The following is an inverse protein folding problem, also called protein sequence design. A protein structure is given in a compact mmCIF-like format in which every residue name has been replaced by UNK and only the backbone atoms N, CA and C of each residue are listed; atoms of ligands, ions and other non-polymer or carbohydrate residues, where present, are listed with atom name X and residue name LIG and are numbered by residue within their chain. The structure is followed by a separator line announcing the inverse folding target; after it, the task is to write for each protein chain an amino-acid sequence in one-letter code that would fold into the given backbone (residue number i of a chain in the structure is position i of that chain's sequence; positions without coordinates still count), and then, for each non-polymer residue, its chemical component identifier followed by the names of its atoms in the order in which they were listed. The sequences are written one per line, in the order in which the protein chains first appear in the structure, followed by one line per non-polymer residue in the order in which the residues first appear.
data_IF_423029997942
#
_entry.id   IF_423029997942
#
_cell.length_a   1.000
_cell.length_b   1.000
_cell.length_c   1.000
_cell.angle_alpha   90.00
_cell.angle_beta   90.00
_cell.angle_gamma   90.00
#
_symmetry.space_group_name_H-M   'P 1'
#
loop_
_entity.id
_entity.type
_entity.pdbx_description
1 polymer ?
#
# COMPACT_ATOMS: atom_id res chain seq x y z
N UNK A 1 9.00 11.69 9.83
CA UNK A 1 9.45 12.82 9.40
C UNK A 1 10.42 12.65 8.68
N UNK A 2 10.28 12.32 7.03
CA UNK A 2 11.63 12.50 5.88
C UNK A 2 12.15 13.94 5.65
N UNK A 3 12.92 14.47 6.64
CA UNK A 3 13.00 15.65 6.40
C UNK A 3 14.31 15.84 5.25
N UNK A 4 14.38 16.75 4.18
CA UNK A 4 14.95 17.05 2.98
C UNK A 4 14.08 16.79 2.36
N UNK A 5 13.09 15.96 2.24
CA UNK A 5 12.16 15.83 1.01
C UNK A 5 11.28 16.20 0.98
N UNK A 6 10.70 16.41 -0.59
CA UNK A 6 9.60 17.07 -1.03
C UNK A 6 8.62 15.74 -1.00
N UNK A 7 7.28 16.35 -0.61
CA UNK A 7 6.20 15.08 -0.06
C UNK A 7 5.43 16.24 -1.10
N UNK A 8 4.60 15.11 -1.99
CA UNK A 8 3.17 14.98 -3.58
C UNK A 8 2.09 14.41 -2.60
N UNK A 9 1.49 14.96 -1.66
CA UNK A 9 0.02 14.42 -1.41
C UNK A 9 -1.14 14.55 -2.56
N UNK A 10 -1.65 12.67 -3.00
CA UNK A 10 -2.75 12.96 -3.36
C UNK A 10 -3.45 12.62 -3.02
N UNK A 11 -4.85 13.06 -2.93
CA UNK A 11 -5.80 12.75 -2.71
C UNK A 11 -7.34 13.24 -2.33
N UNK A 12 -8.42 12.57 -2.12
CA UNK A 12 -9.55 13.15 -2.67
C UNK A 12 -9.32 14.49 -2.06
N UNK A 13 -9.50 15.47 -0.92
CA UNK A 13 -9.04 16.16 -0.28
C UNK A 13 -8.33 17.59 -1.28
N UNK A 14 -7.53 17.13 -1.97
CA UNK A 14 -6.69 18.13 -2.91
C UNK A 14 -7.12 17.52 -4.38
N UNK A 15 -8.10 16.87 -4.59
CA UNK A 15 -8.52 17.29 -5.85
C UNK A 15 -8.17 15.59 -6.75
N UNK A 16 -7.50 14.52 -6.26
CA UNK A 16 -7.38 13.25 -6.75
C UNK A 16 -8.16 12.11 -6.12
N UNK A 17 -8.53 11.86 -7.26
CA UNK A 17 -9.65 10.07 -6.98
C UNK A 17 -8.77 8.79 -7.48
N UNK A 18 -8.83 8.28 -6.59
CA UNK A 18 -7.65 6.88 -6.85
C UNK A 18 -8.33 6.24 -7.99
N UNK A 19 -9.54 6.30 -8.62
CA UNK A 19 -10.27 5.86 -9.86
C UNK A 19 -9.29 6.76 -11.26
N UNK A 20 -9.31 7.66 -10.83
CA UNK A 20 -8.26 8.27 -12.12
C UNK A 20 -6.49 8.54 -12.25
N UNK A 21 -6.31 6.64 -11.91
CA UNK A 21 -5.31 6.51 -12.21
C UNK A 21 -4.05 7.07 -13.17
N UNK A 22 -4.42 7.91 -14.14
CA UNK A 22 -3.65 8.22 -15.36
C UNK A 22 -3.10 9.58 -14.72
N UNK A 23 -4.24 10.17 -14.17
CA UNK A 23 -3.85 11.44 -13.41
C UNK A 23 -3.15 11.42 -12.18
N UNK A 24 -3.03 10.41 -11.51
CA UNK A 24 -2.60 10.28 -10.38
C UNK A 24 -0.99 9.53 -10.65
N UNK A 25 -0.68 9.07 -11.73
CA UNK A 25 0.31 8.46 -12.58
C UNK A 25 1.17 9.56 -13.15
N UNK A 26 0.53 10.76 -13.46
CA UNK A 26 0.91 11.73 -14.03
C UNK A 26 1.39 13.02 -12.89
N UNK A 27 0.93 13.28 -12.01
CA UNK A 27 1.25 13.91 -10.82
C UNK A 27 2.18 13.31 -10.03
N UNK A 28 2.58 12.25 -10.22
CA UNK A 28 3.91 11.21 -9.26
C UNK A 28 4.52 10.68 -10.32
N UNK A 29 4.65 10.52 -11.76
CA UNK A 29 5.58 10.05 -12.27
C UNK A 29 7.17 10.09 -11.95
N UNK A 30 7.28 11.63 -11.79
CA UNK A 30 8.63 12.18 -11.13
C UNK A 30 9.37 12.04 -10.07
N UNK A 31 8.68 11.61 -9.15
CA UNK A 31 8.55 11.08 -7.92
C UNK A 31 9.95 9.74 -8.10
N UNK A 32 10.70 9.94 -6.82
CA UNK A 32 11.83 9.27 -6.68
C UNK A 32 10.90 7.93 -5.82
N UNK A 33 9.87 7.67 -5.03
CA UNK A 33 9.30 7.34 -4.09
C UNK A 33 7.70 7.27 -4.54
N UNK A 34 6.82 6.13 -4.77
CA UNK A 34 5.71 6.08 -4.60
C UNK A 34 5.01 5.23 -3.46
N UNK A 35 4.21 5.97 -2.34
CA UNK A 35 3.84 5.22 -1.32
C UNK A 35 1.95 4.84 -1.99
N UNK A 36 1.61 3.45 -2.01
CA UNK A 36 0.46 3.55 -2.52
C UNK A 36 -0.55 2.82 -1.38
N UNK A 37 -1.08 3.83 -0.76
CA UNK A 37 -1.78 3.87 0.38
C UNK A 37 -3.05 4.10 0.57
N UNK A 38 -3.83 5.21 -0.55
CA UNK A 38 -4.81 4.96 -0.67
C UNK A 38 -6.00 3.88 -0.81
N UNK A 39 -6.86 3.46 -0.59
CA UNK A 39 -7.98 2.18 -0.73
C UNK A 39 -9.24 2.70 -1.40
N UNK A 40 -9.59 2.48 -2.61
CA UNK A 40 -10.82 2.60 -2.88
C UNK A 40 -11.06 1.13 -4.34
N UNK A 41 -11.97 0.04 -4.10
CA UNK A 41 -12.32 -1.48 -5.12
C UNK A 41 -10.86 -1.95 -5.63
N UNK A 42 -10.33 -2.34 -6.67
CA UNK A 42 -9.30 -2.46 -7.32
C UNK A 42 -8.04 -1.07 -7.65
N UNK A 43 -8.90 0.14 -7.83
CA UNK A 43 -7.89 0.55 -8.09
C UNK A 43 -6.31 1.00 -7.26
N UNK A 44 -6.12 0.15 -6.47
CA UNK A 44 -5.05 0.55 -5.77
C UNK A 44 -3.89 -0.57 -6.60
N UNK A 45 -4.45 -1.43 -6.93
CA UNK A 45 -3.90 -2.90 -7.87
C UNK A 45 -3.85 -2.12 -9.30
N UNK A 46 -4.45 -1.65 -9.81
CA UNK A 46 -4.40 -0.54 -11.17
C UNK A 46 -3.33 0.67 -10.47
N UNK A 47 -3.12 1.38 -10.07
CA UNK A 47 -2.21 2.08 -9.30
C UNK A 47 -0.88 1.41 -9.09
N UNK A 48 -0.97 0.16 -9.02
CA UNK A 48 0.65 -0.55 -8.93
C UNK A 48 1.23 -1.22 -9.91
N UNK A 49 -0.08 -1.36 -10.65
CA UNK A 49 0.43 -1.81 -12.43
C UNK A 49 0.95 -0.77 -13.40
N UNK A 50 0.74 0.62 -12.97
CA UNK A 50 0.57 1.65 -13.66
C UNK A 50 2.14 2.08 -13.05
N UNK A 51 1.95 2.27 -12.28
CA UNK A 51 3.27 2.95 -11.87
C UNK A 51 4.69 1.97 -11.87
N UNK A 52 4.64 0.58 -11.80
CA UNK A 52 5.04 -0.41 -11.94
C UNK A 52 5.58 -0.26 -13.53
N UNK A 53 4.38 -0.56 -14.38
CA UNK A 53 4.61 -0.04 -16.15
C UNK A 53 5.66 1.15 -16.20
N UNK A 54 5.56 1.93 -15.79
CA UNK A 54 6.55 3.30 -15.90
C UNK A 54 7.85 3.25 -15.16
N UNK A 55 7.96 2.75 -13.97
CA UNK A 55 9.02 3.05 -13.29
C UNK A 55 10.09 1.32 -13.27
N UNK A 56 9.56 0.21 -13.84
CA UNK A 56 10.46 -0.79 -13.99
C UNK A 56 11.87 -0.84 -14.41
N UNK A 57 12.32 -0.15 -15.55
CA UNK A 57 13.52 -0.28 -15.75
C UNK A 57 14.34 1.22 -15.15
N UNK A 58 13.78 2.20 -13.89
CA UNK A 58 14.52 3.08 -12.94
C UNK A 58 14.66 1.91 -12.10
N UNK A 59 15.61 2.99 -10.97
CA UNK A 59 16.02 2.84 -9.87
C UNK A 59 15.08 3.24 -8.91
N UNK A 60 13.93 3.82 -9.21
CA UNK A 60 12.42 4.42 -8.33
C UNK A 60 12.33 3.36 -7.07
N UNK A 61 11.05 3.50 -6.71
CA UNK A 61 10.75 2.64 -5.46
C UNK A 61 8.63 2.33 -5.29
N UNK A 62 8.71 1.91 -5.20
CA UNK A 62 7.16 1.23 -4.82
C UNK A 62 6.78 0.89 -3.82
N UNK A 63 6.21 1.07 -2.95
CA UNK A 63 5.94 0.67 -1.85
C UNK A 63 4.47 0.67 -1.69
N UNK A 64 3.48 -0.72 -1.84
CA UNK A 64 1.94 -0.62 -1.40
C UNK A 64 1.75 -1.05 -0.06
N UNK A 65 0.53 -0.38 0.02
CA UNK A 65 0.16 -0.88 1.78
C UNK A 65 -1.21 -2.26 1.45
N UNK A 66 -0.82 -3.14 1.68
CA UNK A 66 -1.84 -4.07 1.74
C UNK A 66 -2.28 -4.54 2.72
N UNK A 67 -2.46 -5.45 3.71
CA UNK A 67 -3.50 -5.86 4.68
C UNK A 67 -2.97 -7.57 5.33
N UNK A 68 -3.05 -7.85 6.35
CA UNK A 68 -2.90 -8.97 6.97
C UNK A 68 -4.12 -9.82 6.48
N UNK A 69 -5.40 -9.52 6.28
CA UNK A 69 -6.69 -9.77 6.10
C UNK A 69 -6.99 -10.94 5.07
N UNK A 70 -5.56 -10.16 3.97
CA UNK A 70 -5.55 -11.57 3.04
C UNK A 70 -5.18 -13.00 3.43
N UNK A 71 -4.39 -13.37 4.19
CA UNK A 71 -3.39 -13.99 4.92
C UNK A 71 -4.24 -14.89 6.27
N UNK A 72 -5.19 -14.42 6.98
CA UNK A 72 -6.00 -14.40 8.38
C UNK A 72 -7.32 -14.58 7.87
N UNK A 73 -8.12 -15.52 7.74
CA UNK A 73 -9.81 -15.44 7.17
C UNK A 73 -10.48 -15.15 8.90
N UNK A 74 -9.62 -15.87 10.01
CA UNK A 74 -10.48 -15.48 11.36
C UNK A 74 -10.77 -13.87 11.66
N UNK A 75 -9.74 -13.18 11.35
CA UNK A 75 -9.93 -11.89 11.32
C UNK A 75 -11.11 -11.22 10.85
N UNK A 76 -12.11 -11.46 10.27
CA UNK A 76 -12.44 -11.65 9.03
C UNK A 76 -13.99 -11.51 10.18
N UNK A 77 -14.47 -12.80 10.63
CA UNK A 77 -15.30 -12.97 11.59
C UNK A 77 -15.35 -11.88 12.68
N UNK A 78 -13.77 -11.16 13.43
CA UNK A 78 -13.91 -10.45 14.34
C UNK A 78 -14.30 -8.57 13.51
N UNK A 79 -13.89 -9.08 12.39
CA UNK A 79 -14.00 -7.58 11.43
C UNK A 79 -15.62 -7.68 10.95
N UNK A 80 -16.54 -7.70 11.24
CA UNK A 80 -17.47 -8.43 10.53
C UNK A 80 -18.92 -7.11 9.84
N UNK A 81 -18.15 -6.02 9.91
CA UNK A 81 -18.83 -4.86 9.36
C UNK A 81 -18.10 -4.49 8.12
N UNK A 82 -16.74 -5.39 7.80
CA UNK A 82 -16.34 -5.36 6.53
C UNK A 82 -16.18 -6.03 5.12
N UNK A 83 -17.11 -5.55 4.13
CA UNK A 83 -17.63 -6.72 3.47
C UNK A 83 -16.95 -7.43 2.72
N UNK A 84 -16.56 -8.39 2.40
CA UNK A 84 -15.75 -9.68 1.55
C UNK A 84 -15.33 -8.75 0.23
N UNK A 85 -15.70 -7.77 -0.46
CA UNK A 85 -14.84 -6.64 -1.32
C UNK A 85 -13.59 -6.39 -0.75
N UNK A 86 -13.25 -6.16 0.72
CA UNK A 86 -12.25 -5.21 0.77
C UNK A 86 -10.90 -6.55 0.84
N UNK A 87 -11.33 -7.77 1.13
CA UNK A 87 -10.36 -8.73 0.95
C UNK A 87 -10.06 -9.24 -0.05
N UNK A 88 -10.98 -8.98 -0.94
CA UNK A 88 -10.75 -8.95 -2.53
C UNK A 88 -9.94 -8.22 -3.05
N UNK A 89 -10.38 -7.37 -2.95
CA UNK A 89 -9.17 -6.25 -3.12
C UNK A 89 -7.98 -5.93 -2.88
N UNK A 90 -7.03 -6.39 -1.59
CA UNK A 90 -6.31 -6.49 -1.46
C UNK A 90 -5.72 -7.55 -1.37
N UNK A 91 -6.47 -8.66 -1.85
CA UNK A 91 -5.90 -9.91 -2.73
C UNK A 91 -5.33 -9.83 -4.21
N UNK A 92 -6.35 -8.94 -4.67
CA UNK A 92 -5.96 -8.67 -6.02
C UNK A 92 -3.95 -7.83 -5.85
N UNK A 93 -4.60 -6.73 -4.67
CA UNK A 93 -3.28 -6.16 -4.91
C UNK A 93 -1.78 -6.69 -4.55
N UNK A 94 -1.95 -7.61 -3.46
CA UNK A 94 -0.95 -8.91 -3.41
C UNK A 94 -0.66 -9.67 -4.27
N UNK A 95 -1.56 -10.20 -5.11
CA UNK A 95 -1.44 -11.36 -6.16
C UNK A 95 -0.65 -10.62 -7.40
N UNK A 96 -1.49 -9.06 -7.62
CA UNK A 96 -0.30 -8.17 -8.25
C UNK A 96 0.92 -8.03 -8.57
N UNK A 97 1.11 -8.05 -7.15
CA UNK A 97 2.72 -7.62 -6.56
C UNK A 97 3.44 -8.82 -6.56
N UNK A 98 3.07 -9.68 -6.31
CA UNK A 98 3.84 -11.08 -6.26
C UNK A 98 4.17 -11.75 -7.66
N UNK A 99 3.21 -11.30 -8.64
CA UNK A 99 3.21 -11.53 -10.05
C UNK A 99 4.47 -10.36 -10.43
N UNK A 100 4.61 -9.41 -10.66
CA UNK A 100 4.92 -8.40 -10.75
C UNK A 100 6.37 -8.50 -10.59
N UNK A 101 6.97 -8.60 -9.28
CA UNK A 101 8.41 -8.48 -8.87
C UNK A 101 9.27 -10.01 -9.31
N UNK A 102 8.32 -11.39 -9.57
CA UNK A 102 8.91 -12.13 -10.69
C UNK A 102 9.69 -11.80 -12.45
N UNK A 103 8.65 -10.54 -12.43
CA UNK A 103 9.10 -9.98 -13.67
C UNK A 103 10.41 -9.29 -14.08
N UNK A 104 11.27 -9.32 -14.83
CA UNK A 104 12.32 -8.19 -14.82
C UNK A 104 12.28 -6.55 -14.48
N UNK A 105 12.68 -6.64 -13.78
CA UNK A 105 12.69 -5.15 -13.14
C UNK A 105 13.37 -4.29 -12.64
N UNK A 106 13.98 -3.39 -12.74
CA UNK A 106 15.12 -2.47 -11.92
C UNK A 106 14.74 -1.82 -10.18
N UNK A 107 13.16 -1.18 -10.92
CA UNK A 107 12.74 -0.63 -9.69
C UNK A 107 12.67 -1.55 -8.69
N UNK A 108 12.87 -0.75 -7.35
CA UNK A 108 12.26 -1.41 -6.03
C UNK A 108 10.78 -1.56 -5.54
N UNK A 109 10.45 -2.87 -4.91
CA UNK A 109 9.19 -3.01 -4.87
C UNK A 109 9.17 -3.65 -3.64
N UNK A 110 8.30 -3.12 -2.83
CA UNK A 110 7.84 -3.69 -1.42
C UNK A 110 6.01 -3.75 -0.96
N UNK A 111 6.02 -4.77 -0.36
CA UNK A 111 4.51 -4.88 0.25
C UNK A 111 4.76 -4.92 1.67
N UNK A 112 3.35 -3.93 2.39
CA UNK A 112 4.05 -3.76 3.47
C UNK A 112 2.12 -4.22 4.37
N UNK A 113 2.24 -5.40 4.63
CA UNK A 113 0.27 -5.93 5.02
C UNK A 113 0.56 -5.54 6.78
N UNK A 114 0.01 -4.26 7.07
CA UNK A 114 -0.39 -4.15 8.19
C UNK A 114 -1.62 -4.65 9.02
N UNK A 115 -2.06 -4.87 10.20
CA UNK A 115 -3.14 -5.53 11.13
C UNK A 115 -4.33 -4.32 11.12
N UNK A 116 -4.84 -4.58 12.35
CA UNK A 116 -5.92 -3.29 12.47
C UNK A 116 -5.20 -1.98 12.55
N UNK A 117 -5.18 -1.53 12.19
CA UNK A 117 -4.62 -0.35 12.35
C UNK A 117 -5.22 1.21 12.57
N UNK A 118 -4.77 1.82 13.90
CA UNK A 118 -5.85 2.62 14.49
C UNK A 118 -5.92 4.06 13.55
N UNK A 119 -7.20 4.03 12.48
CA UNK A 119 -7.52 4.93 11.75
C UNK A 119 -8.87 5.40 11.75
N UNK A 120 -9.79 5.91 10.79
CA UNK A 120 -11.08 6.37 10.61
C UNK A 120 -11.91 5.79 9.80
N UNK A 121 -10.90 4.64 9.35
CA UNK A 121 -11.69 3.44 8.48
C UNK A 121 -12.08 2.15 9.42
N UNK A 122 -11.56 1.96 10.50
CA UNK A 122 -11.84 0.84 11.62
C UNK A 122 -12.02 1.32 12.96
N UNK A 123 -12.43 2.71 13.17
CA UNK A 123 -12.32 3.57 14.72
C UNK A 123 -13.73 2.88 15.36
N UNK A 124 -14.33 2.90 14.84
CA UNK A 124 -15.39 1.56 15.13
C UNK A 124 -15.78 -0.22 15.73
N UNK A 125 -14.75 -0.72 15.52
CA UNK A 125 -13.79 -1.76 15.19
C UNK A 125 -14.07 -2.17 16.73
N UNK A 126 -14.54 -2.94 17.59
CA UNK A 126 -13.95 -3.09 18.91
C UNK A 126 -12.48 -4.40 18.88
N UNK A 127 -11.55 -3.95 18.32
CA UNK A 127 -10.09 -5.21 18.19
C UNK A 127 -8.97 -4.21 18.86
N UNK A 128 -8.33 -4.91 18.74
CA UNK A 128 -6.90 -4.35 19.11
C UNK A 128 -6.44 -3.71 17.36
N UNK A 129 -5.69 -2.47 18.08
CA UNK A 129 -5.48 -1.93 17.20
C UNK A 129 -3.70 -1.17 17.03
N UNK A 130 -2.98 -1.41 16.07
CA UNK A 130 -1.55 -0.91 16.00
C UNK A 130 -1.76 0.32 15.79
N UNK A 131 -0.44 1.38 16.53
CA UNK A 131 -0.83 2.66 15.78
C UNK A 131 -0.26 2.90 14.74
N UNK A 132 -0.78 4.08 14.02
CA UNK A 132 -0.28 3.99 12.44
C UNK A 132 0.98 4.53 12.30
N UNK A 133 1.81 5.03 13.56
CA UNK A 133 3.24 4.99 13.61
C UNK A 133 4.06 3.81 13.27
N UNK A 134 3.46 2.82 13.70
CA UNK A 134 4.22 1.47 13.14
C UNK A 134 4.44 1.14 12.14
N UNK A 135 3.32 1.65 10.98
CA UNK A 135 2.98 1.24 9.76
C UNK A 135 4.46 2.06 9.24
N UNK A 136 4.24 3.55 9.72
CA UNK A 136 5.22 4.18 9.18
C UNK A 136 6.34 3.53 9.27
N UNK A 137 6.97 3.13 10.39
CA UNK A 137 8.00 2.68 10.87
C UNK A 137 8.38 1.47 9.71
N UNK A 138 7.51 0.58 9.91
CA UNK A 138 8.17 -0.77 8.82
C UNK A 138 8.13 0.00 7.41
N UNK A 139 7.44 1.10 6.77
CA UNK A 139 7.55 1.96 5.43
C UNK A 139 8.86 2.23 5.44
N UNK A 140 9.51 2.91 6.48
CA UNK A 140 10.49 3.87 6.48
C UNK A 140 11.84 2.17 6.24
N UNK A 141 11.71 1.58 7.53
CA UNK A 141 12.30 0.41 7.15
C UNK A 141 12.29 -0.23 5.84
N UNK A 142 11.69 -0.42 5.32
CA UNK A 142 11.45 -1.18 3.78
C UNK A 142 12.51 -0.18 2.90
N UNK A 143 12.55 1.59 2.82
CA UNK A 143 13.44 2.50 2.11
C UNK A 143 14.51 2.14 2.16
N UNK A 144 14.77 1.91 3.37
CA UNK A 144 16.59 1.57 3.93
C UNK A 144 17.04 -0.13 3.84
N UNK A 145 16.02 -0.79 3.12
CA UNK A 145 16.45 -2.07 3.72
C UNK A 145 15.97 -2.96 1.50
N UNK A 146 16.83 -2.33 0.91
CA UNK A 146 16.52 -3.06 -0.62
C UNK A 146 15.96 -4.65 -0.88
N UNK A 147 16.48 -5.74 0.56
CA UNK A 147 16.39 -7.17 -0.04
C UNK A 147 14.19 -7.27 0.77
N UNK A 148 14.31 -6.24 1.35
CA UNK A 148 12.87 -6.34 2.03
C UNK A 148 12.16 -6.16 0.97
N UNK A 149 10.98 -7.35 0.06
CA UNK A 149 9.95 -7.46 -0.69
C UNK A 149 8.26 -7.28 -0.23
N UNK A 150 8.55 -7.94 1.01
CA UNK A 150 7.10 -8.60 2.15
C UNK A 150 7.53 -8.57 2.80
N UNK A 151 6.34 -7.43 3.96
CA UNK A 151 6.61 -7.61 5.12
C UNK A 151 5.27 -7.27 5.75
N UNK A 152 4.79 -8.34 7.08
CA UNK A 152 3.70 -8.37 7.54
C UNK A 152 3.51 -7.29 8.98
N UNK A 153 3.21 -6.61 9.22
CA UNK A 153 3.26 -6.18 10.93
C UNK A 153 2.10 -6.05 11.56
N UNK A 154 2.18 -6.29 12.78
CA UNK A 154 0.68 -6.59 13.71
C UNK A 154 0.80 -5.74 15.00
N UNK A 155 -0.27 -6.07 16.16
CA UNK A 155 -0.07 -5.70 17.08
C UNK A 155 0.53 -6.99 17.92
N UNK A 156 1.33 -6.68 18.94
CA UNK A 156 1.62 -8.23 20.12
C UNK A 156 0.39 -8.50 20.60
#
# INVERSE_FOLDING_TARGET
NLKGNTIIGLSRSNGYEISDTQRILEAGKDADIFINNAYDGFYQRDLLEAFYNEWKDTTKMIISIGSIVTDYPRIERELDSQPWPYRDHKRALRDSFRKLIKEPHNCRMALISPGATDTDMIRHHNVAKMNPVEVARAVRYALYNSFIKEMTVYEK
#
